data_IF_214772002042
#
_entry.id   IF_214772002042
#
_cell.length_a   1.000
_cell.length_b   1.000
_cell.length_c   1.000
_cell.angle_alpha   90.00
_cell.angle_beta   90.00
_cell.angle_gamma   90.00
#
_symmetry.space_group_name_H-M   'P 1'
#
loop_
_entity.id
_entity.type
_entity.pdbx_description
1 polymer ?
#
# COMPACT_ATOMS: atom_id res chain seq x y z
N UNK A 1 23.27 -31.09 32.12
CA UNK A 1 22.42 -31.13 30.86
C UNK A 1 21.67 -29.87 30.75
N UNK A 2 22.35 -28.98 29.90
CA UNK A 2 21.91 -27.79 29.46
C UNK A 2 20.75 -27.98 28.23
N UNK A 3 19.47 -28.28 28.23
CA UNK A 3 18.51 -27.91 27.61
C UNK A 3 18.37 -26.66 26.67
N UNK A 4 19.04 -26.88 25.33
CA UNK A 4 19.14 -26.23 24.55
C UNK A 4 17.64 -25.80 24.35
N UNK A 5 17.27 -24.36 24.54
CA UNK A 5 16.13 -24.11 24.35
C UNK A 5 16.30 -23.15 22.91
N UNK A 6 16.26 -24.21 21.75
CA UNK A 6 15.73 -23.60 20.38
C UNK A 6 14.56 -23.00 20.12
N UNK A 7 14.75 -21.43 20.43
CA UNK A 7 13.87 -20.26 20.17
C UNK A 7 13.48 -20.63 18.51
N UNK A 8 12.53 -21.29 18.49
CA UNK A 8 12.23 -21.04 17.09
C UNK A 8 11.79 -19.51 16.99
N UNK A 9 12.65 -19.17 15.86
CA UNK A 9 12.13 -17.75 15.16
C UNK A 9 11.36 -18.15 14.62
N UNK A 10 9.96 -17.54 14.85
CA UNK A 10 8.66 -17.83 14.29
C UNK A 10 9.29 -16.84 13.04
N UNK A 11 9.48 -16.76 12.13
CA UNK A 11 9.59 -15.99 10.64
C UNK A 11 8.21 -15.94 9.98
N UNK A 12 7.47 -14.78 10.18
CA UNK A 12 6.33 -13.81 9.75
C UNK A 12 7.30 -13.77 8.12
N UNK A 13 6.51 -14.23 7.29
CA UNK A 13 6.99 -14.17 5.66
C UNK A 13 5.74 -13.05 5.14
N UNK A 14 5.84 -12.08 4.64
CA UNK A 14 4.99 -11.30 4.06
C UNK A 14 4.92 -11.73 2.42
N UNK A 15 3.99 -11.55 1.88
CA UNK A 15 4.28 -11.10 -0.11
C UNK A 15 3.35 -9.68 -0.09
N UNK A 16 4.19 -9.11 -1.27
CA UNK A 16 3.46 -7.76 -1.79
C UNK A 16 3.31 -7.69 -2.95
N UNK A 17 1.83 -7.23 -3.52
CA UNK A 17 1.03 -7.27 -4.99
C UNK A 17 1.08 -5.42 -4.88
N UNK A 18 1.16 -4.91 -6.01
CA UNK A 18 0.70 -3.58 -6.11
C UNK A 18 0.88 -3.27 -7.30
N UNK A 19 -0.71 -2.16 -7.37
CA UNK A 19 -0.47 -1.24 -8.81
C UNK A 19 -0.10 0.02 -8.66
N UNK A 20 0.23 0.52 -9.62
CA UNK A 20 1.14 1.86 -9.52
C UNK A 20 1.13 1.99 -10.72
N UNK A 21 0.53 3.46 -11.24
CA UNK A 21 0.95 4.23 -12.44
C UNK A 21 1.92 4.93 -12.82
N UNK A 22 2.33 5.98 -11.99
CA UNK A 22 3.21 6.99 -12.08
C UNK A 22 5.05 6.38 -11.04
N UNK A 23 4.46 5.18 -10.48
CA UNK A 23 5.99 4.71 -9.68
C UNK A 23 6.18 4.81 -8.67
N UNK A 24 5.14 5.67 -7.26
CA UNK A 24 4.71 5.81 -6.63
C UNK A 24 4.72 4.82 -5.44
N UNK A 25 3.56 3.97 -5.85
CA UNK A 25 3.07 2.98 -4.91
C UNK A 25 4.02 1.90 -5.15
N UNK A 26 5.03 1.67 -6.67
CA UNK A 26 5.56 0.64 -6.46
C UNK A 26 7.30 1.23 -5.98
N UNK A 27 7.71 2.29 -6.02
CA UNK A 27 9.00 2.97 -4.81
C UNK A 27 8.71 2.32 -3.92
N UNK A 28 7.54 2.50 -3.11
CA UNK A 28 6.88 2.19 -1.57
C UNK A 28 6.82 0.65 -1.94
N UNK A 29 6.31 0.23 -2.45
CA UNK A 29 6.64 -2.18 -2.43
C UNK A 29 8.08 -2.00 -2.75
N UNK A 30 9.05 -1.43 -3.63
CA UNK A 30 10.36 -2.23 -3.27
C UNK A 30 10.72 -2.16 -1.96
N UNK A 31 10.55 -0.82 -1.25
CA UNK A 31 11.16 -0.37 -0.14
C UNK A 31 11.01 -1.62 0.73
N UNK A 32 9.41 -2.11 0.95
CA UNK A 32 8.99 -3.34 1.86
C UNK A 32 9.56 -4.22 1.45
N UNK A 33 10.37 -4.47 0.33
CA UNK A 33 10.85 -5.93 0.01
C UNK A 33 11.81 -5.89 0.66
N UNK A 34 12.73 -5.27 0.60
CA UNK A 34 14.23 -5.25 2.10
C UNK A 34 13.44 -6.10 3.53
N UNK A 35 12.27 -6.22 3.71
CA UNK A 35 11.59 -6.76 4.79
C UNK A 35 11.81 -8.43 4.37
N UNK A 36 12.69 -9.20 3.55
CA UNK A 36 12.31 -10.52 3.47
C UNK A 36 11.10 -11.17 3.00
N UNK A 37 10.55 -10.43 1.77
CA UNK A 37 9.48 -10.63 1.33
C UNK A 37 9.17 -12.33 0.33
N UNK A 38 8.53 -12.78 0.19
CA UNK A 38 8.70 -13.86 -0.18
C UNK A 38 8.83 -13.61 -1.61
N UNK A 39 7.43 -12.66 -1.91
CA UNK A 39 7.41 -11.93 -3.48
C UNK A 39 7.17 -10.59 -3.39
N UNK A 40 7.34 -9.84 -4.40
CA UNK A 40 7.47 -8.25 -4.66
C UNK A 40 6.84 -7.93 -6.28
N UNK A 41 5.46 -7.96 -6.50
CA UNK A 41 5.08 -8.65 -7.67
C UNK A 41 3.61 -7.39 -8.32
N UNK A 42 4.07 -6.78 -9.40
CA UNK A 42 2.80 -5.89 -9.98
C UNK A 42 1.51 -6.73 -10.13
N UNK A 43 0.34 -6.11 -9.91
CA UNK A 43 -0.84 -6.93 -10.13
C UNK A 43 -1.31 -7.61 -11.43
N UNK A 44 -0.62 -7.32 -12.15
CA UNK A 44 -0.54 -8.07 -13.56
C UNK A 44 0.08 -9.41 -13.81
N UNK A 45 1.15 -9.81 -12.65
CA UNK A 45 1.65 -10.51 -12.52
C UNK A 45 1.49 -11.59 -11.40
N UNK A 46 0.43 -11.34 -10.83
CA UNK A 46 -0.27 -11.51 -8.88
C UNK A 46 -1.10 -12.80 -9.85
N UNK A 47 -0.53 -13.97 -10.36
CA UNK A 47 -1.07 -15.68 -10.77
C UNK A 47 -0.33 -16.71 -9.68
N UNK A 48 -1.13 -17.35 -8.94
CA UNK A 48 -0.29 -18.45 -8.59
C UNK A 48 0.19 -18.41 -7.37
N UNK A 49 0.51 -17.67 -6.31
CA UNK A 49 1.45 -16.60 -5.60
C UNK A 49 1.35 -17.97 -3.91
N UNK A 50 2.51 -18.13 -3.53
CA UNK A 50 2.38 -19.06 -2.69
C UNK A 50 1.90 -18.44 -1.14
N UNK A 51 0.87 -18.79 -0.28
CA UNK A 51 0.55 -18.51 0.65
C UNK A 51 1.58 -17.75 1.08
N UNK A 52 1.52 -16.75 2.14
CA UNK A 52 2.16 -15.91 2.92
C UNK A 52 1.04 -15.54 4.62
N UNK A 53 2.23 -15.02 5.34
CA UNK A 53 1.09 -14.78 6.65
C UNK A 53 0.74 -13.35 6.59
N UNK A 54 1.04 -12.45 5.68
CA UNK A 54 0.70 -11.25 5.87
C UNK A 54 0.73 -10.71 4.69
N UNK A 55 -0.60 -10.96 3.08
CA UNK A 55 -0.45 -10.09 1.93
C UNK A 55 0.10 -8.70 2.28
N UNK A 56 0.92 -7.97 2.06
CA UNK A 56 0.90 -6.49 1.79
C UNK A 56 0.18 -5.78 0.35
N UNK A 57 -0.72 -5.25 0.54
CA UNK A 57 -1.21 -4.63 -1.29
C UNK A 57 -1.21 -3.34 -1.00
N UNK A 58 -0.69 -3.05 -2.03
CA UNK A 58 -0.19 -1.56 -2.57
C UNK A 58 -1.05 -0.82 -3.64
N UNK A 59 -1.63 0.07 -3.72
CA UNK A 59 -2.65 0.69 -4.89
C UNK A 59 -2.16 2.10 -4.81
N UNK A 60 -2.56 2.44 -6.21
CA UNK A 60 -2.91 4.12 -5.72
C UNK A 60 -4.16 4.67 -6.31
N UNK A 61 -4.39 6.00 -5.91
CA UNK A 61 -5.40 6.65 -5.84
C UNK A 61 -6.49 6.53 -7.23
N UNK A 62 -7.46 6.08 -7.33
CA UNK A 62 -8.19 6.43 -9.00
C UNK A 62 -9.47 7.59 -8.20
N UNK A 63 -9.83 7.94 -8.65
CA UNK A 63 -10.93 8.62 -8.17
C UNK A 63 -11.65 8.38 -6.81
N UNK A 64 -10.75 8.14 -5.47
CA UNK A 64 -11.45 7.72 -4.16
C UNK A 64 -11.17 6.66 -3.93
N UNK A 65 -10.83 5.65 -4.73
CA UNK A 65 -10.48 4.73 -4.86
C UNK A 65 -9.38 3.79 -5.70
N UNK A 66 -9.29 2.48 -5.24
CA UNK A 66 -7.99 1.74 -6.10
C UNK A 66 -8.37 1.45 -8.12
N UNK A 67 -7.65 1.74 -8.50
CA UNK A 67 -7.56 1.44 -9.94
C UNK A 67 -8.50 -0.19 -10.56
N UNK A 68 -8.85 -0.88 -11.60
CA UNK A 68 -10.22 -1.39 -11.86
C UNK A 68 -9.14 -3.09 -11.90
N UNK A 69 -8.01 -2.79 -12.08
CA UNK A 69 -7.10 -3.81 -11.50
C UNK A 69 -6.92 -4.93 -10.55
N UNK A 70 -6.66 -3.56 -9.63
CA UNK A 70 -6.59 -3.80 -8.49
C UNK A 70 -7.92 -4.50 -7.70
N UNK A 71 -8.71 -3.83 -8.17
CA UNK A 71 -10.20 -4.35 -7.61
C UNK A 71 -10.93 -5.23 -7.63
N UNK A 72 -10.72 -5.70 -8.87
CA UNK A 72 -10.66 -7.29 -9.35
C UNK A 72 -9.59 -8.08 -8.71
N UNK A 73 -8.04 -7.82 -8.61
CA UNK A 73 -7.26 -8.83 -7.85
C UNK A 73 -8.26 -9.14 -6.07
N UNK A 74 -9.00 -8.04 -5.95
CA UNK A 74 -8.85 -7.91 -4.66
C UNK A 74 -10.32 -8.74 -4.87
N UNK A 75 -11.07 -8.78 -5.11
CA UNK A 75 -12.25 -9.33 -5.38
C UNK A 75 -12.22 -10.83 -5.28
N UNK A 76 -10.72 -11.68 -5.70
CA UNK A 76 -10.72 -12.49 -5.67
C UNK A 76 -10.03 -13.22 -4.40
N UNK A 77 -9.38 -12.85 -3.54
CA UNK A 77 -8.76 -13.00 -2.31
C UNK A 77 -9.75 -13.68 -1.40
N UNK A 78 -9.55 -14.79 -0.54
CA UNK A 78 -10.05 -15.25 0.54
C UNK A 78 -9.31 -15.98 1.04
N UNK A 79 -9.53 -15.41 2.76
CA UNK A 79 -9.05 -15.98 3.83
C UNK A 79 -7.72 -15.73 3.96
N UNK A 80 -7.43 -14.52 3.68
CA UNK A 80 -6.29 -14.06 3.83
C UNK A 80 -6.08 -12.71 4.98
N UNK A 81 -4.70 -12.84 5.30
CA UNK A 81 -4.29 -11.63 6.30
C UNK A 81 -4.19 -10.64 5.56
N UNK A 82 -4.58 -8.96 5.31
CA UNK A 82 -4.41 -7.94 4.62
C UNK A 82 -3.53 -7.28 5.24
N UNK A 83 -2.58 -6.25 4.57
CA UNK A 83 -2.30 -5.10 4.92
C UNK A 83 -2.38 -4.22 3.62
N UNK A 84 -3.03 -3.04 3.99
CA UNK A 84 -3.17 -2.24 2.42
C UNK A 84 -2.59 -0.82 2.81
N UNK A 85 -1.48 -0.11 1.80
CA UNK A 85 -0.93 0.84 1.48
C UNK A 85 -1.16 1.40 0.54
N UNK A 86 -1.13 2.73 0.38
CA UNK A 86 -1.74 3.68 -0.95
C UNK A 86 -0.98 4.88 -1.01
N UNK A 87 -1.25 5.30 -1.91
CA UNK A 87 -0.65 6.63 -2.27
C UNK A 87 -1.96 7.33 -3.03
N UNK A 88 -1.99 8.88 -3.23
CA UNK A 88 -2.78 10.12 -3.16
C UNK A 88 -2.55 10.99 -3.57
N UNK A 89 -2.48 11.59 -4.84
CA UNK A 89 -1.45 13.21 -5.05
C UNK A 89 -2.85 14.60 -4.17
N UNK A 90 -3.97 14.05 -4.26
CA UNK A 90 -5.23 15.30 -4.21
C UNK A 90 -5.05 15.87 -2.74
N UNK A 91 -4.72 15.00 -1.84
CA UNK A 91 -5.17 15.68 -0.58
C UNK A 91 -4.22 14.74 0.71
N UNK A 92 -4.23 14.78 1.94
CA UNK A 92 -3.72 14.31 3.11
C UNK A 92 -3.84 14.54 4.16
N UNK A 93 -5.24 14.82 4.08
CA UNK A 93 -5.82 14.59 5.55
C UNK A 93 -6.52 13.22 6.12
N UNK A 94 -6.63 12.98 7.11
CA UNK A 94 -6.53 11.58 7.98
C UNK A 94 -8.17 10.82 7.39
N UNK A 95 -9.05 11.78 7.00
CA UNK A 95 -10.50 11.64 6.83
C UNK A 95 -10.03 11.45 5.34
N UNK A 96 -9.87 12.24 4.72
CA UNK A 96 -9.24 11.45 2.82
C UNK A 96 -8.93 10.37 3.18
N UNK A 97 -7.67 9.65 3.21
CA UNK A 97 -6.90 8.50 3.41
C UNK A 97 -7.85 7.58 3.60
N UNK A 98 -8.84 7.78 5.07
CA UNK A 98 -10.16 7.15 5.84
C UNK A 98 -11.06 6.64 4.58
N UNK A 99 -11.42 7.52 4.01
CA UNK A 99 -12.50 7.57 3.07
C UNK A 99 -11.96 6.32 1.83
N UNK A 100 -11.05 7.07 1.25
CA UNK A 100 -10.60 5.84 0.27
C UNK A 100 -9.74 4.42 0.80
N UNK A 101 -9.42 4.55 1.67
CA UNK A 101 -9.17 3.07 2.65
C UNK A 101 -10.50 2.14 2.73
N UNK A 102 -11.61 2.58 3.38
CA UNK A 102 -12.83 2.35 3.46
C UNK A 102 -13.35 1.66 2.20
N UNK A 103 -13.22 2.40 0.56
CA UNK A 103 -13.88 2.17 -0.74
C UNK A 103 -12.87 0.97 -1.53
N UNK A 104 -11.37 1.24 -0.96
CA UNK A 104 -10.65 0.13 -1.36
C UNK A 104 -11.17 -1.55 -0.69
N UNK A 105 -11.27 -1.32 0.77
CA UNK A 105 -11.66 -2.60 1.70
C UNK A 105 -13.11 -3.21 1.02
N UNK A 106 -14.01 -2.13 0.63
CA UNK A 106 -14.88 -2.37 0.44
C UNK A 106 -14.50 -3.62 -1.00
N UNK A 107 -13.99 -3.90 -1.55
CA UNK A 107 -13.58 -4.64 -2.90
C UNK A 107 -12.96 -6.37 -2.05
N UNK A 108 -12.71 -6.62 -0.87
CA UNK A 108 -12.52 -7.47 -0.61
C UNK A 108 -13.62 -8.57 0.03
N UNK A 109 -13.33 -9.81 -0.45
CA UNK A 109 -14.52 -10.47 0.61
C UNK A 109 -14.38 -10.50 2.00
N UNK A 110 -15.37 -11.16 2.70
CA UNK A 110 -15.45 -10.72 4.37
C UNK A 110 -14.55 -12.29 4.98
N UNK A 111 -14.24 -13.41 4.38
CA UNK A 111 -13.23 -14.03 4.81
C UNK A 111 -12.08 -13.13 5.07
N UNK A 112 -11.47 -12.18 4.33
CA UNK A 112 -10.45 -12.02 4.51
C UNK A 112 -10.55 -10.96 5.74
N UNK A 113 -9.21 -10.72 6.45
CA UNK A 113 -8.92 -9.95 7.83
C UNK A 113 -7.97 -8.65 7.55
N UNK A 114 -8.10 -7.37 7.01
CA UNK A 114 -7.51 -6.56 7.44
C UNK A 114 -6.78 -6.12 8.78
N UNK A 115 -5.60 -6.30 8.67
CA UNK A 115 -4.95 -6.38 10.00
C UNK A 115 -3.79 -4.82 9.82
N UNK A 116 -4.03 -3.94 9.36
CA UNK A 116 -3.08 -2.47 9.22
C UNK A 116 -3.39 -2.06 8.20
N UNK A 117 -3.68 -0.55 7.73
CA UNK A 117 -3.54 0.25 6.60
C UNK A 117 -3.31 0.86 7.21
N UNK A 118 -1.98 1.77 5.89
CA UNK A 118 -1.42 3.19 6.10
C UNK A 118 -1.55 4.08 4.46
N UNK A 119 -1.66 4.93 4.65
CA UNK A 119 -1.52 6.05 3.11
C UNK A 119 -0.37 6.92 3.15
N UNK A 120 0.52 7.60 2.26
CA UNK A 120 0.48 9.19 2.07
C UNK A 120 0.22 9.71 0.92
N UNK A 121 0.63 10.94 0.53
CA UNK A 121 0.62 11.39 -0.54
C UNK A 121 1.83 10.85 -1.78
N UNK A 122 1.43 11.43 -3.25
CA UNK A 122 2.70 11.16 -3.65
C UNK A 122 2.39 11.88 -4.78
N UNK A 123 3.36 11.88 -5.51
CA UNK A 123 3.68 13.14 -6.60
C UNK A 123 2.94 12.87 -7.75
N UNK A 124 2.25 13.96 -8.27
CA UNK A 124 1.96 13.97 -9.97
C UNK A 124 2.46 14.43 -10.97
N UNK A 125 2.33 13.40 -12.39
CA UNK A 125 2.50 14.83 -13.05
C UNK A 125 2.83 15.82 -13.00
N UNK A 126 4.14 16.57 -13.03
CA UNK A 126 4.09 18.40 -13.04
C UNK A 126 3.32 18.62 -14.28
N UNK A 127 3.20 18.01 -15.91
CA UNK A 127 2.62 18.39 -16.45
C UNK A 127 0.16 18.72 -16.46
N UNK A 128 0.10 18.17 -15.18
CA UNK A 128 -1.15 18.50 -14.65
C UNK A 128 -1.09 19.18 -13.65
N UNK A 129 -0.22 20.16 -13.17
CA UNK A 129 -0.22 21.55 -12.01
C UNK A 129 -1.14 22.58 -12.57
N UNK A 130 -0.56 22.32 -13.85
CA UNK A 130 -1.75 23.84 -14.60
C UNK A 130 -2.96 23.48 -14.46
N UNK A 131 -3.86 22.84 -14.43
CA UNK A 131 -5.37 22.38 -13.77
C UNK A 131 -5.71 22.94 -12.33
N UNK A 132 -4.41 23.25 -12.01
CA UNK A 132 -4.42 23.75 -10.25
C UNK A 132 -4.51 25.28 -10.05
N UNK A 133 -4.35 25.76 -10.95
CA UNK A 133 -3.85 27.14 -10.73
C UNK A 133 -4.74 28.27 -10.48
N UNK A 134 -5.77 27.92 -10.74
CA UNK A 134 -7.10 28.79 -10.34
C UNK A 134 -7.71 28.38 -8.99
N UNK A 135 -6.88 27.48 -8.30
CA UNK A 135 -7.35 27.07 -6.82
C UNK A 135 -5.82 27.30 -5.91
N UNK A 136 -5.93 27.80 -5.05
CA UNK A 136 -4.62 27.85 -4.76
C UNK A 136 -4.76 26.61 -3.49
N UNK A 137 -5.89 26.13 -2.78
CA UNK A 137 -5.49 24.83 -1.71
C UNK A 137 -5.08 23.35 -2.74
N UNK A 138 -5.93 23.31 -3.65
CA UNK A 138 -5.26 22.21 -4.81
C UNK A 138 -3.75 22.19 -5.24
N UNK A 139 -3.45 23.72 -5.71
CA UNK A 139 -1.91 23.85 -5.94
C UNK A 139 -1.20 23.58 -5.00
N UNK A 140 -1.66 23.82 -3.56
CA UNK A 140 -0.42 23.67 -2.32
C UNK A 140 -0.42 21.99 -2.46
N UNK A 141 -1.70 21.55 -2.10
CA UNK A 141 -1.57 19.85 -2.20
C UNK A 141 -0.81 19.42 -3.34
N UNK A 142 -0.79 19.89 -4.47
CA UNK A 142 -0.11 19.21 -5.72
C UNK A 142 1.36 19.02 -4.92
N UNK A 143 1.75 20.47 -5.13
CA UNK A 143 3.12 21.24 -4.42
C UNK A 143 3.82 20.39 -3.01
N UNK A 144 3.06 19.80 -2.06
CA UNK A 144 3.44 19.47 -1.07
C UNK A 144 3.39 17.89 -1.84
N UNK A 145 2.71 17.16 -2.60
CA UNK A 145 2.48 16.01 -3.03
C UNK A 145 4.07 15.22 -3.74
N UNK A 146 5.21 16.41 -3.89
CA UNK A 146 5.73 16.53 -4.83
C UNK A 146 7.05 15.84 -3.96
N UNK A 147 7.07 15.75 -2.82
CA UNK A 147 8.05 15.54 -1.93
C UNK A 147 7.69 13.94 -1.23
N UNK A 148 6.51 13.39 -1.96
CA UNK A 148 6.49 12.20 -1.31
C UNK A 148 6.31 11.23 -2.65
N UNK A 149 6.36 9.69 -1.92
CA UNK A 149 6.81 9.28 -1.10
C UNK A 149 8.10 9.90 -0.70
N UNK A 150 8.72 10.08 0.38
CA UNK A 150 10.14 10.34 0.70
C UNK A 150 10.55 9.06 1.55
N UNK A 151 11.88 9.01 3.05
CA UNK A 151 12.69 8.40 3.29
C UNK A 151 11.48 7.77 4.71
N UNK A 152 10.90 9.06 5.31
CA UNK A 152 9.68 9.36 6.77
C UNK A 152 8.54 8.36 6.09
N UNK A 153 8.45 8.27 4.54
CA UNK A 153 7.19 7.30 4.35
C UNK A 153 7.63 6.28 4.35
N UNK A 154 8.27 5.59 4.01
CA UNK A 154 8.82 4.28 3.85
C UNK A 154 9.26 4.09 5.51
N UNK A 155 9.83 4.51 6.56
CA UNK A 155 10.41 4.40 7.52
C UNK A 155 8.65 3.94 8.25
N UNK A 156 7.59 4.93 8.18
CA UNK A 156 6.56 5.32 8.44
C UNK A 156 5.51 3.95 8.18
N UNK A 157 5.60 3.65 7.19
CA UNK A 157 5.05 2.13 5.87
C UNK A 157 5.90 0.94 7.10
N UNK A 158 6.81 1.06 6.73
CA UNK A 158 7.26 -0.34 7.75
C UNK A 158 7.14 -0.74 8.86
N UNK A 159 7.41 0.71 9.84
CA UNK A 159 6.69 0.47 11.03
C UNK A 159 5.16 0.03 11.30
N UNK A 160 4.28 0.23 10.64
CA UNK A 160 2.91 0.15 9.86
C UNK A 160 2.48 -1.23 9.62
N UNK A 161 3.81 -1.94 9.05
CA UNK A 161 3.50 -3.44 8.48
C UNK A 161 4.12 -4.35 9.79
N UNK A 162 5.25 -3.74 10.23
CA UNK A 162 6.02 -4.32 11.21
C UNK A 162 4.19 -4.49 13.01
N UNK A 163 4.01 -4.02 12.88
CA UNK A 163 3.17 -3.53 14.17
C UNK A 163 1.61 -4.90 13.61
N UNK A 164 1.03 -5.04 12.33
CA UNK A 164 0.39 -5.73 11.79
C UNK A 164 0.62 -7.32 11.54
N UNK A 165 2.12 -7.60 11.68
CA UNK A 165 2.64 -9.07 12.05
C UNK A 165 2.29 -9.78 13.01
#
# INVERSE_FOLDING_TARGET
MAKSLLVERIYFMIGIVYSSKTGNTQSLANSLNFMESKYCVSVENAKDLEPVDLLCIGFWCDKGDCDNQMKQYLSTLRNQNVFLFGTAGFGKSKEYFEMILKNVQSHLDASNCVKGTWMCQGKMPLAIRTKFESNPEMLKNFDEALKHPNDKDVDNLMKSVNEAL
#
